data_IF_737338702996
#
_entry.id   IF_737338702996
#
_cell.length_a   1.000
_cell.length_b   1.000
_cell.length_c   1.000
_cell.angle_alpha   90.00
_cell.angle_beta   90.00
_cell.angle_gamma   90.00
#
_symmetry.space_group_name_H-M   'P 1'
#
loop_
_entity.id
_entity.type
_entity.pdbx_description
1 polymer ?
#
# COMPACT_ATOMS: atom_id res chain seq x y z
N UNK A 1 14.25 -5.61 -19.93
CA UNK A 1 13.57 -5.45 -18.68
C UNK A 1 13.47 -7.20 -18.08
N UNK A 2 14.09 -7.85 -17.16
CA UNK A 2 14.17 -8.94 -16.88
C UNK A 2 12.79 -9.17 -15.82
N UNK A 3 12.54 -10.52 -15.82
CA UNK A 3 11.11 -10.86 -14.87
C UNK A 3 11.36 -10.46 -13.59
N UNK A 4 13.14 -10.00 -13.22
CA UNK A 4 13.14 -9.69 -11.68
C UNK A 4 13.10 -7.98 -11.32
N UNK A 5 13.81 -7.09 -12.86
CA UNK A 5 13.67 -6.09 -13.02
C UNK A 5 12.03 -5.65 -12.74
N UNK A 6 10.94 -6.53 -13.53
CA UNK A 6 9.97 -6.10 -13.38
C UNK A 6 9.17 -6.49 -12.53
N UNK A 7 9.29 -7.35 -11.55
CA UNK A 7 8.85 -7.51 -10.39
C UNK A 7 9.28 -6.27 -9.25
N UNK A 8 10.80 -6.01 -9.33
CA UNK A 8 11.14 -4.61 -8.41
C UNK A 8 10.81 -3.49 -8.67
N UNK A 9 10.26 -3.36 -10.02
CA UNK A 9 10.01 -2.10 -10.65
C UNK A 9 8.04 -2.04 -9.92
N UNK A 10 7.63 -2.53 -9.81
CA UNK A 10 6.23 -2.96 -9.63
C UNK A 10 6.08 -2.78 -8.31
N UNK A 11 7.15 -3.07 -7.29
CA UNK A 11 6.97 -3.22 -6.14
C UNK A 11 7.17 -1.76 -5.42
N UNK A 12 8.39 -0.94 -6.06
CA UNK A 12 8.73 0.36 -5.78
C UNK A 12 6.99 0.98 -6.18
N UNK A 13 6.88 1.35 -7.36
CA UNK A 13 5.72 1.68 -8.08
C UNK A 13 4.20 1.43 -6.68
N UNK A 14 4.12 -0.01 -6.68
CA UNK A 14 2.97 -0.50 -5.68
C UNK A 14 2.66 0.43 -4.60
N UNK A 15 4.31 0.39 -4.13
CA UNK A 15 4.89 0.72 -2.39
C UNK A 15 4.36 2.56 -2.39
N UNK A 16 4.89 3.24 -3.91
CA UNK A 16 4.58 4.60 -3.66
C UNK A 16 3.34 5.16 -3.49
N UNK A 17 1.90 4.04 -4.10
CA UNK A 17 0.84 4.06 -4.24
C UNK A 17 0.15 3.94 -2.95
N UNK A 18 1.13 2.82 -1.99
CA UNK A 18 0.52 2.36 -1.15
C UNK A 18 0.55 3.91 0.37
N UNK A 19 1.85 4.24 0.31
CA UNK A 19 1.80 4.99 0.97
C UNK A 19 1.45 6.69 0.71
N UNK A 20 1.58 6.99 -0.38
CA UNK A 20 0.34 8.19 -0.85
C UNK A 20 -0.94 7.99 -0.26
N UNK A 21 -1.43 6.84 -0.70
CA UNK A 21 -3.11 6.61 -0.22
C UNK A 21 -3.27 6.64 1.66
N UNK A 22 -2.44 6.54 2.21
CA UNK A 22 -2.15 6.17 3.77
C UNK A 22 -2.07 7.60 4.17
N UNK A 23 -1.22 8.82 3.47
CA UNK A 23 -0.97 10.00 3.98
C UNK A 23 -2.25 10.87 3.88
N UNK A 24 -2.65 10.55 2.14
CA UNK A 24 -4.31 11.09 2.14
C UNK A 24 -5.13 10.69 2.96
N UNK A 25 -5.43 9.64 3.34
CA UNK A 25 -6.46 8.81 4.51
C UNK A 25 -6.55 9.50 5.56
N UNK A 26 -4.90 9.79 6.47
CA UNK A 26 -4.80 10.26 7.53
C UNK A 26 -4.58 11.71 7.19
N UNK A 27 -4.42 12.30 6.50
CA UNK A 27 -4.63 14.06 6.19
C UNK A 27 -6.55 14.20 5.86
N UNK A 28 -7.25 12.75 5.51
CA UNK A 28 -8.76 13.39 5.22
C UNK A 28 -9.45 13.60 6.95
N UNK A 29 -8.99 12.01 7.54
CA UNK A 29 -9.92 12.16 8.94
C UNK A 29 -9.56 12.97 9.69
N UNK A 30 -7.74 13.76 9.50
CA UNK A 30 -7.87 15.02 10.39
C UNK A 30 -8.35 16.16 9.79
N UNK A 31 -9.37 16.10 8.90
CA UNK A 31 -10.16 17.44 8.54
C UNK A 31 -11.86 16.65 8.91
N UNK A 32 -12.15 15.84 9.72
CA UNK A 32 -13.47 14.95 10.28
C UNK A 32 -12.96 15.37 11.72
N UNK A 33 -13.85 16.36 12.10
CA UNK A 33 -13.12 16.89 13.77
C UNK A 33 -13.90 15.34 15.05
N UNK A 34 -13.04 14.67 14.78
CA UNK A 34 -12.65 13.42 15.33
C UNK A 34 -11.57 13.32 15.94
N UNK A 35 -11.69 12.42 17.21
CA UNK A 35 -10.58 12.75 18.27
C UNK A 35 -9.18 11.95 17.81
N UNK A 36 -8.02 12.24 18.05
CA UNK A 36 -6.84 11.29 17.95
C UNK A 36 -7.13 9.78 17.85
N UNK A 37 -7.51 9.41 18.73
CA UNK A 37 -7.99 8.04 19.43
C UNK A 37 -8.18 7.25 18.02
N UNK A 38 -9.47 7.76 17.79
CA UNK A 38 -10.12 7.42 16.64
C UNK A 38 -9.33 7.40 15.07
N UNK A 39 -8.91 8.35 15.08
CA UNK A 39 -7.68 8.93 13.62
C UNK A 39 -6.39 7.45 14.08
N UNK A 40 -6.17 7.04 15.37
CA UNK A 40 -4.85 6.28 15.18
C UNK A 40 -5.72 4.66 14.55
N UNK A 41 -6.84 4.42 15.09
CA UNK A 41 -7.63 2.90 14.63
C UNK A 41 -7.98 2.87 13.72
N UNK A 42 -8.53 4.17 12.95
CA UNK A 42 -8.98 4.04 11.56
C UNK A 42 -8.00 3.75 10.95
N UNK A 43 -6.47 4.47 11.46
CA UNK A 43 -5.02 4.80 10.44
C UNK A 43 -4.67 3.26 10.36
N UNK A 44 -4.50 2.46 11.23
CA UNK A 44 -3.56 1.50 11.91
C UNK A 44 -4.55 0.18 10.98
N UNK A 45 -6.21 0.19 11.06
CA UNK A 45 -6.93 -0.56 10.00
C UNK A 45 -6.69 -0.41 8.77
N UNK A 46 -6.48 0.76 8.15
CA UNK A 46 -6.73 0.69 6.90
C UNK A 46 -4.98 0.20 6.22
N UNK A 47 -3.71 0.78 6.83
CA UNK A 47 -2.19 0.13 7.02
C UNK A 47 -2.54 -1.28 6.84
N UNK A 48 -3.04 -1.98 7.74
CA UNK A 48 -3.38 -3.66 7.01
C UNK A 48 -3.90 -3.66 6.17
N UNK A 49 -5.07 -3.03 5.86
CA UNK A 49 -5.67 -3.86 4.84
C UNK A 49 -4.88 -2.97 3.81
N UNK A 50 -4.31 -2.36 3.65
CA UNK A 50 -3.17 -1.51 2.11
C UNK A 50 -1.88 -2.71 2.04
N UNK A 51 -1.50 -2.82 3.06
CA UNK A 51 -0.49 -4.17 2.85
C UNK A 51 -0.88 -5.24 2.54
N UNK A 52 -1.80 -5.85 2.79
CA UNK A 52 -2.62 -6.92 1.93
C UNK A 52 -2.60 -6.71 0.98
N UNK A 53 -3.31 -5.53 0.40
CA UNK A 53 -3.34 -5.52 -0.83
C UNK A 53 -2.24 -5.19 -1.66
N UNK A 54 -1.03 -4.83 -1.21
CA UNK A 54 -0.28 -4.52 -1.72
C UNK A 54 0.94 -5.96 -1.73
N UNK A 55 0.60 -6.65 -0.91
CA UNK A 55 1.44 -7.87 -1.02
C UNK A 55 0.84 -9.24 -2.27
N UNK A 56 -0.59 -9.27 -2.01
CA UNK A 56 -1.64 -9.97 -3.33
C UNK A 56 -1.12 -9.22 -4.77
N UNK A 57 -0.57 -7.87 -4.77
CA UNK A 57 -0.61 -7.35 -5.68
C UNK A 57 0.74 -7.83 -6.35
N UNK A 58 1.67 -7.49 -5.63
CA UNK A 58 3.11 -8.16 -6.00
C UNK A 58 2.74 -9.58 -6.42
N UNK A 59 2.52 -10.56 -6.01
CA UNK A 59 1.77 -11.95 -6.01
C UNK A 59 1.56 -12.10 -7.33
N UNK A 60 0.53 -10.99 -7.50
CA UNK A 60 0.23 -11.00 -9.06
C UNK A 60 1.27 -10.75 -10.05
N UNK A 61 1.87 -9.89 -9.86
CA UNK A 61 2.99 -10.01 -10.30
C UNK A 61 4.09 -10.86 -10.23
N UNK A 62 4.38 -11.21 -9.41
CA UNK A 62 5.19 -12.39 -9.65
C UNK A 62 5.01 -14.07 -10.27
N UNK A 63 3.76 -13.92 -10.47
CA UNK A 63 2.94 -15.20 -11.10
C UNK A 63 2.56 -14.80 -12.74
N UNK A 64 2.88 -13.17 -13.10
CA UNK A 64 3.39 -13.00 -14.60
C UNK A 64 4.73 -13.15 -15.43
N UNK A 65 5.74 -12.49 -14.22
CA UNK A 65 6.75 -12.34 -14.19
C UNK A 65 7.40 -13.19 -13.62
N UNK A 66 8.05 -14.98 -13.68
CA UNK A 66 8.50 -15.81 -12.92
C UNK A 66 9.97 -15.65 -12.93
N UNK A 67 10.19 -15.24 -11.58
CA UNK A 67 11.52 -15.16 -11.18
C UNK A 67 12.46 -16.64 -10.60
N UNK A 68 12.84 -17.24 -12.06
CA UNK A 68 13.50 -18.56 -12.02
C UNK A 68 14.93 -18.53 -10.81
#
# INVERSE_FOLDING_TARGET
MTPSQAVAFAAEALGKVRDKVLVDYEATLKKQDINEREISVRLATYRRQMEIWFQRSIEGVKRRYPVH
#
